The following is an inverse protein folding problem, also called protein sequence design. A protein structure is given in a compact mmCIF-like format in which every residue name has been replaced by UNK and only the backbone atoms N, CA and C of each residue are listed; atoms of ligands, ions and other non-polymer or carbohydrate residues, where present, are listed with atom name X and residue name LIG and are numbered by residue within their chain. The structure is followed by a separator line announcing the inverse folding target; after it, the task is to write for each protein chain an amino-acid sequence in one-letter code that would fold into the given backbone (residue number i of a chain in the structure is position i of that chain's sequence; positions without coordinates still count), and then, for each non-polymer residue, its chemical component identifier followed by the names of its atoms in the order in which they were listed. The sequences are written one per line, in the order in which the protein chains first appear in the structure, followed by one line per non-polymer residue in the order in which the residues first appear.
data_IF_422882187028
#
_entry.id   IF_422882187028
#
_cell.length_a   1.000
_cell.length_b   1.000
_cell.length_c   1.000
_cell.angle_alpha   90.00
_cell.angle_beta   90.00
_cell.angle_gamma   90.00
#
_symmetry.space_group_name_H-M   'P 1'
#
loop_
_entity.id
_entity.type
_entity.pdbx_description
1 polymer ?
#
# COMPACT_ATOMS: atom_id res chain seq x y z
N UNK A 1 0.30 11.71 19.88
CA UNK A 1 -1.28 11.25 20.20
C UNK A 1 -1.81 11.09 18.04
N UNK A 2 -1.09 12.06 17.52
CA UNK A 2 -1.63 11.67 16.28
C UNK A 2 -0.89 10.75 15.01
N UNK A 3 -0.04 9.84 15.87
CA UNK A 3 0.71 8.93 14.77
C UNK A 3 -0.51 7.84 14.76
N UNK A 4 -1.17 7.65 16.19
CA UNK A 4 -2.15 6.35 15.49
C UNK A 4 -3.56 6.74 14.85
N UNK A 5 -3.74 7.93 14.58
CA UNK A 5 -4.93 8.26 14.07
C UNK A 5 -5.03 8.15 12.33
N UNK A 6 -3.45 8.00 12.20
CA UNK A 6 -3.07 8.41 10.56
C UNK A 6 -3.52 6.25 10.15
N UNK A 7 -2.87 5.50 11.07
CA UNK A 7 -3.08 3.99 10.92
C UNK A 7 -4.76 3.90 11.22
N UNK A 8 -5.40 4.74 11.65
CA UNK A 8 -6.98 3.98 12.11
C UNK A 8 -7.93 4.44 10.78
N UNK A 9 -7.59 5.96 9.85
CA UNK A 9 -7.76 5.94 8.93
C UNK A 9 -7.46 5.32 8.14
N UNK A 10 -6.33 5.23 7.28
CA UNK A 10 -5.98 3.85 6.33
C UNK A 10 -6.75 2.99 6.50
N UNK A 11 -7.20 2.00 7.84
CA UNK A 11 -7.91 0.77 7.66
C UNK A 11 -9.44 1.25 7.38
N UNK A 12 -9.46 2.44 8.11
CA UNK A 12 -11.50 2.28 7.64
C UNK A 12 -11.34 2.76 6.40
N UNK A 13 -10.95 3.73 5.89
CA UNK A 13 -10.37 4.62 4.16
C UNK A 13 -10.36 3.13 3.39
N UNK A 14 -9.60 2.18 3.42
CA UNK A 14 -9.10 1.03 2.81
C UNK A 14 -10.59 0.17 2.70
N UNK A 15 -11.11 0.29 3.80
CA UNK A 15 -12.14 -0.96 3.83
C UNK A 15 -13.63 -0.30 3.30
N UNK A 16 -13.94 1.30 3.40
CA UNK A 16 -14.16 1.71 2.88
C UNK A 16 -14.41 2.14 1.31
N UNK A 17 -13.14 2.23 0.86
CA UNK A 17 -13.13 2.24 -0.40
C UNK A 17 -13.71 0.95 -1.05
N UNK A 18 -12.97 -0.12 -0.36
CA UNK A 18 -13.19 -1.35 -0.98
C UNK A 18 -14.94 -1.52 -1.18
N UNK A 19 -15.31 -0.95 0.30
CA UNK A 19 -17.22 -1.34 -0.20
C UNK A 19 -17.64 -0.22 -1.14
N UNK A 20 -16.88 0.84 -1.69
CA UNK A 20 -17.39 1.42 -2.76
C UNK A 20 -17.06 1.32 -3.73
N UNK A 21 -16.05 0.29 -4.08
CA UNK A 21 -15.51 0.40 -5.66
C UNK A 21 -16.35 -1.00 -6.04
N UNK A 22 -16.96 -2.06 -5.42
CA UNK A 22 -17.69 -2.73 -5.87
C UNK A 22 -18.17 -3.40 -6.81
N UNK A 23 -19.51 -2.11 -7.01
CA UNK A 23 -20.65 -2.11 -8.25
C UNK A 23 -20.40 -1.65 -9.34
N UNK A 24 -19.73 -0.87 -9.60
CA UNK A 24 -19.13 0.07 -11.17
C UNK A 24 -17.48 -0.59 -11.79
N UNK A 25 -16.76 -1.04 -10.51
CA UNK A 25 -15.52 -1.42 -10.68
C UNK A 25 -15.16 -3.05 -11.42
N UNK A 26 -16.53 -3.60 -11.28
CA UNK A 26 -16.10 -5.00 -11.40
C UNK A 26 -16.72 -5.34 -13.00
N UNK A 27 -15.88 -6.18 -13.52
CA UNK A 27 -16.53 -6.81 -14.79
C UNK A 27 -16.26 -8.20 -14.16
N UNK A 28 -17.37 -8.55 -14.02
CA UNK A 28 -18.03 -9.97 -13.77
C UNK A 28 -18.18 -10.85 -15.12
N UNK A 29 -16.98 -11.39 -15.21
CA UNK A 29 -17.09 -12.34 -16.42
C UNK A 29 -17.36 -13.98 -16.16
N UNK A 30 -18.73 -14.06 -16.52
CA UNK A 30 -19.56 -15.21 -15.62
C UNK A 30 -19.24 -16.39 -17.16
N UNK A 31 -18.85 -17.48 -16.81
CA UNK A 31 -18.33 -18.67 -17.80
C UNK A 31 -19.33 -19.12 -18.37
N UNK A 32 -20.04 -18.69 -19.85
CA UNK A 32 -21.11 -19.20 -20.32
C UNK A 32 -20.91 -20.42 -20.98
N UNK A 33 -21.57 -21.05 -20.23
CA UNK A 33 -22.65 -22.56 -20.52
C UNK A 33 -23.71 -21.47 -21.04
N UNK A 34 -23.66 -21.93 -23.06
CA UNK A 34 -24.65 -21.85 -23.60
C UNK A 34 -26.38 -21.24 -22.74
N UNK A 35 -27.06 -19.89 -22.65
CA UNK A 35 -27.83 -20.47 -22.12
C UNK A 35 -28.54 -19.06 -21.21
N UNK A 36 -27.63 -18.93 -20.70
CA UNK A 36 -27.88 -17.28 -19.37
C UNK A 36 -26.98 -16.31 -19.77
N UNK A 37 -27.20 -15.52 -20.87
CA UNK A 37 -26.44 -14.73 -21.32
C UNK A 37 -27.57 -13.54 -20.40
N UNK A 38 -26.78 -13.11 -19.44
CA UNK A 38 -27.33 -11.84 -18.64
C UNK A 38 -26.43 -10.86 -19.33
N UNK A 39 -27.53 -9.62 -19.52
CA UNK A 39 -26.69 -8.11 -20.32
C UNK A 39 -25.01 -7.99 -19.06
N UNK A 40 -24.30 -8.08 -20.10
CA UNK A 40 -23.05 -7.18 -19.84
C UNK A 40 -22.98 -6.28 -19.44
N UNK A 41 -22.67 -5.31 -18.25
CA UNK A 41 -21.98 -3.96 -18.31
C UNK A 41 -20.58 -3.74 -18.67
N UNK A 42 -20.96 -2.76 -19.98
CA UNK A 42 -19.36 -2.49 -20.42
C UNK A 42 -19.43 -1.13 -19.69
N UNK A 43 -17.91 -0.85 -19.14
CA UNK A 43 -17.59 0.45 -18.58
C UNK A 43 -17.49 1.63 -19.37
N UNK A 44 -17.75 2.52 -19.03
CA UNK A 44 -17.57 4.10 -19.46
C UNK A 44 -16.10 4.08 -19.55
N UNK A 45 -15.73 5.41 -20.39
CA UNK A 45 -14.27 5.95 -20.53
C UNK A 45 -13.69 6.00 -18.67
N UNK A 46 -14.56 6.98 -18.47
CA UNK A 46 -14.75 7.66 -17.31
C UNK A 46 -14.16 6.60 -15.80
N UNK A 47 -15.05 5.39 -16.21
CA UNK A 47 -15.16 4.22 -15.00
C UNK A 47 -13.43 3.32 -15.18
N UNK A 48 -13.09 3.67 -16.35
CA UNK A 48 -11.48 3.00 -16.95
C UNK A 48 -10.65 3.84 -16.06
N UNK A 49 -10.59 4.71 -16.48
CA UNK A 49 -9.90 6.37 -16.36
C UNK A 49 -9.66 5.90 -14.32
N UNK A 50 -10.82 5.93 -13.83
CA UNK A 50 -10.87 5.33 -12.18
C UNK A 50 -10.28 4.44 -12.04
N UNK A 51 -10.50 3.13 -12.65
CA UNK A 51 -10.03 2.32 -11.66
C UNK A 51 -8.35 2.16 -12.56
N UNK A 52 -7.61 2.87 -13.27
CA UNK A 52 -6.26 3.10 -13.30
C UNK A 52 -5.83 3.85 -11.90
N UNK A 53 -6.58 4.80 -11.64
CA UNK A 53 -6.13 5.56 -10.53
C UNK A 53 -6.14 4.54 -9.32
N UNK A 54 -7.15 3.41 -9.02
CA UNK A 54 -6.93 2.58 -8.48
C UNK A 54 -6.09 1.50 -8.54
N UNK A 55 -6.01 1.08 -9.46
CA UNK A 55 -4.65 0.30 -9.68
C UNK A 55 -3.18 0.63 -9.56
N UNK A 56 -2.99 2.23 -9.53
CA UNK A 56 -2.33 2.69 -9.28
C UNK A 56 -2.10 2.95 -7.30
N UNK A 57 -2.94 3.14 -7.15
CA UNK A 57 -3.04 2.98 -5.53
C UNK A 57 -2.48 1.73 -4.91
N UNK A 58 -3.36 0.45 -5.45
CA UNK A 58 -3.08 -0.85 -5.11
C UNK A 58 -1.52 -1.26 -5.70
N UNK A 59 -1.04 -0.71 -6.85
CA UNK A 59 0.33 -0.99 -6.81
C UNK A 59 1.45 -0.17 -5.62
N UNK A 60 0.88 1.04 -5.85
CA UNK A 60 1.60 1.95 -4.50
C UNK A 60 1.97 0.85 -3.03
N UNK A 61 0.62 0.25 -2.95
CA UNK A 61 0.79 -0.32 -1.40
C UNK A 61 1.14 -1.84 -1.31
N UNK A 62 1.21 -2.37 -3.08
CA UNK A 62 2.10 -3.56 -2.95
C UNK A 62 4.10 -3.10 -2.72
N UNK A 63 4.36 -2.08 -3.33
CA UNK A 63 5.65 -0.94 -2.98
C UNK A 63 5.96 -0.87 -1.27
N UNK A 64 5.07 -0.53 -1.05
CA UNK A 64 4.96 -0.37 0.20
C UNK A 64 5.48 -1.68 1.16
N UNK A 65 4.53 -2.33 1.03
CA UNK A 65 4.79 -3.87 1.65
C UNK A 65 6.27 -4.23 1.23
N UNK A 66 6.45 -4.08 -0.37
CA UNK A 66 8.24 -4.74 -0.66
C UNK A 66 8.95 -4.01 0.12
N UNK A 67 8.43 -2.59 0.35
CA UNK A 67 9.96 -1.51 1.06
C UNK A 67 10.44 -1.90 2.11
N UNK A 68 9.05 -2.58 2.86
CA UNK A 68 9.02 -2.62 4.38
C UNK A 68 10.11 -4.24 4.74
N UNK A 69 9.64 -5.23 4.22
CA UNK A 69 10.36 -6.68 3.66
C UNK A 69 12.01 -6.01 3.29
N UNK A 70 12.57 -5.06 2.38
CA UNK A 70 13.14 -5.11 2.15
C UNK A 70 14.12 -4.92 3.49
N UNK A 71 13.80 -3.51 4.29
CA UNK A 71 13.98 -2.91 5.39
C UNK A 71 14.54 -4.03 6.71
N UNK A 72 13.58 -4.90 6.73
CA UNK A 72 13.75 -5.88 7.67
C UNK A 72 14.66 -7.06 6.89
N UNK A 73 14.50 -7.36 5.61
CA UNK A 73 15.81 -8.37 5.45
C UNK A 73 17.30 -8.01 5.53
N UNK A 74 17.28 -6.63 5.46
CA UNK A 74 19.02 -6.13 5.11
C UNK A 74 19.62 -6.63 6.48
N UNK A 75 18.89 -6.00 7.82
CA UNK A 75 19.93 -6.65 8.57
C UNK A 75 19.81 -8.14 9.62
N UNK A 76 18.86 -8.95 9.01
CA UNK A 76 18.92 -10.34 8.70
C UNK A 76 20.01 -10.94 7.96
N UNK A 77 20.53 -10.44 6.90
CA UNK A 77 21.59 -10.57 6.78
C UNK A 77 22.55 -10.48 6.82
N UNK A 78 22.97 -9.44 7.84
CA UNK A 78 24.11 -8.89 8.41
C UNK A 78 23.96 -9.50 9.54
N UNK A 79 23.31 -10.59 10.46
CA UNK A 79 23.15 -11.55 11.43
C UNK A 79 22.97 -10.79 12.65
N UNK A 80 22.19 -9.63 12.55
CA UNK A 80 21.31 -8.96 13.63
C UNK A 80 20.10 -9.25 13.38
N UNK A 81 19.03 -9.47 14.66
CA UNK A 81 17.97 -9.38 14.49
C UNK A 81 17.13 -8.59 16.00
N UNK A 82 16.39 -8.51 15.16
CA UNK A 82 15.62 -7.41 16.22
C UNK A 82 14.76 -8.56 17.28
N UNK A 83 14.80 -8.08 18.36
CA UNK A 83 14.31 -8.69 19.48
C UNK A 83 12.83 -8.82 20.00
N UNK A 84 12.57 -7.09 19.65
CA UNK A 84 10.85 -6.90 19.80
C UNK A 84 9.98 -7.77 19.45
N UNK A 85 8.78 -6.65 19.18
CA UNK A 85 7.30 -7.00 18.46
C UNK A 85 7.82 -7.50 16.81
N UNK A 86 7.88 -8.50 16.05
CA UNK A 86 7.80 -8.23 14.56
C UNK A 86 6.95 -7.37 13.90
N UNK A 87 5.80 -6.78 14.69
CA UNK A 87 4.52 -5.77 14.17
C UNK A 87 4.91 -4.44 13.65
N UNK A 88 4.88 -3.73 12.99
CA UNK A 88 5.39 -2.42 12.40
C UNK A 88 5.21 -1.50 12.96
N UNK A 89 5.39 -1.48 14.16
CA UNK A 89 4.97 -0.81 15.69
C UNK A 89 6.18 0.59 15.39
N UNK A 90 5.40 2.06 16.14
CA UNK A 90 6.78 2.61 16.30
C UNK A 90 8.07 2.08 16.67
N UNK A 91 7.80 1.25 17.75
CA UNK A 91 8.71 0.73 18.39
C UNK A 91 10.20 0.16 16.82
N UNK A 92 9.56 -0.70 16.42
CA UNK A 92 10.03 -0.85 14.68
C UNK A 92 10.09 -0.24 14.10
N UNK A 93 9.69 1.34 13.84
CA UNK A 93 9.94 2.45 13.13
C UNK A 93 11.29 3.08 13.94
N UNK A 94 11.04 3.02 15.01
CA UNK A 94 12.35 4.16 16.04
C UNK A 94 13.88 2.94 15.85
N UNK A 95 13.43 1.53 16.16
CA UNK A 95 15.07 0.84 15.97
C UNK A 95 15.73 1.22 14.83
N UNK A 96 15.57 1.12 13.67
CA UNK A 96 16.34 1.50 12.39
C UNK A 96 17.30 2.61 13.01
N UNK A 97 17.01 3.82 13.67
CA UNK A 97 17.98 4.62 14.12
C UNK A 97 18.48 4.29 15.08
N UNK A 98 18.45 3.51 16.04
CA UNK A 98 19.61 2.79 16.80
C UNK A 98 20.47 2.08 16.94
N UNK A 99 20.23 1.62 15.57
CA UNK A 99 21.20 0.27 14.70
C UNK A 99 22.20 1.27 13.84
N UNK A 100 23.67 1.18 13.61
CA UNK A 100 24.94 1.49 13.39
C UNK A 100 25.57 0.31 12.77
N UNK A 101 25.63 0.00 11.39
CA UNK A 101 26.74 -0.82 10.67
C UNK A 101 27.74 -0.89 10.72
N UNK A 102 28.81 -1.64 10.94
CA UNK A 102 30.22 -1.24 10.80
C UNK A 102 31.11 -0.10 9.92
N UNK A 103 30.25 -0.25 8.57
CA UNK A 103 30.94 0.34 7.77
C UNK A 103 30.08 1.28 6.99
N UNK A 104 29.95 2.27 6.32
CA UNK A 104 29.60 3.09 5.83
C UNK A 104 28.95 3.06 4.12
N UNK A 105 29.33 2.67 3.85
CA UNK A 105 28.34 1.92 2.86
C UNK A 105 27.15 0.74 2.95
N UNK A 106 27.23 0.29 3.82
CA UNK A 106 26.31 -0.46 4.44
C UNK A 106 25.17 0.34 4.97
N UNK A 107 25.68 0.95 5.72
CA UNK A 107 25.16 2.37 6.77
C UNK A 107 24.18 2.93 5.48
N UNK A 108 24.97 3.53 4.58
CA UNK A 108 24.24 4.33 3.46
C UNK A 108 23.28 3.43 2.32
N UNK A 109 23.19 1.93 2.33
CA UNK A 109 22.40 1.58 1.88
C UNK A 109 21.01 0.75 2.69
N UNK A 110 21.51 1.00 4.24
CA UNK A 110 20.78 0.78 5.04
C UNK A 110 19.57 1.63 5.14
N UNK A 111 20.08 2.81 5.41
CA UNK A 111 19.89 4.42 5.09
C UNK A 111 18.64 4.75 4.51
N UNK A 112 18.91 4.16 2.75
CA UNK A 112 18.04 4.33 1.68
C UNK A 112 16.96 3.50 1.55
N UNK A 113 17.14 2.09 2.29
CA UNK A 113 16.06 0.95 2.42
C UNK A 113 15.03 2.08 3.35
N UNK A 114 15.47 2.75 5.00
CA UNK A 114 14.48 3.00 5.56
C UNK A 114 14.00 4.69 4.70
N UNK A 115 14.58 5.15 3.51
CA UNK A 115 13.81 6.65 3.51
C UNK A 115 12.85 5.85 2.07
N UNK A 116 13.36 5.28 1.66
CA UNK A 116 12.30 4.35 0.71
C UNK A 116 10.69 4.16 1.29
N UNK A 117 10.78 3.83 2.34
CA UNK A 117 9.47 3.37 3.49
C UNK A 117 8.64 4.69 3.00
N UNK A 118 9.54 6.01 3.69
CA UNK A 118 8.83 7.09 3.87
C UNK A 118 8.66 7.61 2.55
N UNK A 119 9.12 7.38 1.53
CA UNK A 119 8.30 7.86 0.10
C UNK A 119 7.53 7.08 -0.79
N UNK A 120 7.21 5.89 -0.19
CA UNK A 120 6.34 4.71 -0.46
C UNK A 120 5.14 5.30 0.56
N UNK A 121 5.29 5.66 1.96
CA UNK A 121 3.95 5.96 2.41
C UNK A 121 3.22 7.29 1.54
N UNK A 122 4.54 8.78 1.58
CA UNK A 122 3.50 9.51 1.07
C UNK A 122 2.94 9.24 -0.25
N UNK A 123 3.55 8.50 -1.64
CA UNK A 123 2.87 7.89 -2.29
C UNK A 123 1.45 7.29 -2.10
N UNK A 124 1.62 6.37 -1.19
CA UNK A 124 0.42 5.95 -0.66
C UNK A 124 -0.85 7.08 -0.46
N UNK A 125 -0.62 7.98 0.24
CA UNK A 125 -0.53 8.89 0.92
C UNK A 125 -1.53 9.73 0.08
N UNK A 126 -1.03 10.26 -0.90
CA UNK A 126 -1.47 10.82 -2.38
C UNK A 126 -2.02 10.39 -2.93
N UNK A 127 -2.02 9.30 -3.21
CA UNK A 127 -3.18 8.58 -4.23
C UNK A 127 -4.29 8.35 -3.62
N UNK A 128 -4.42 7.85 -1.93
CA UNK A 128 -5.32 7.50 -1.75
C UNK A 128 -6.42 8.84 -1.17
N UNK A 129 -5.77 10.02 -1.24
CA UNK A 129 -6.44 11.36 -1.29
C UNK A 129 -6.89 11.74 -2.75
N UNK A 130 -6.16 11.11 -4.24
CA UNK A 130 -7.00 11.67 -5.41
C UNK A 130 -7.77 10.85 -5.40
N UNK A 131 -8.21 9.44 -5.25
CA UNK A 131 -9.61 8.74 -4.91
C UNK A 131 -10.51 8.82 -3.85
N UNK A 132 -10.38 9.66 -2.87
CA UNK A 132 -11.37 10.12 -1.76
C UNK A 132 -11.73 11.61 -3.15
N UNK A 133 -11.09 12.17 -3.46
CA UNK A 133 -11.74 13.36 -3.74
C UNK A 133 -12.23 13.00 -5.26
N UNK A 134 -12.03 11.40 -6.26
CA UNK A 134 -12.66 11.44 -7.04
C UNK A 134 -14.02 10.36 -7.10
N UNK A 135 -13.94 9.81 -5.83
CA UNK A 135 -15.19 8.91 -5.34
C UNK A 135 -16.64 9.73 -5.58
N UNK A 136 -16.95 11.40 -5.35
CA UNK A 136 -18.40 12.08 -5.19
C UNK A 136 -18.47 12.43 -6.83
N UNK A 137 -17.65 12.43 -7.59
CA UNK A 137 -18.04 12.72 -9.26
C UNK A 137 -18.20 11.56 -9.79
N UNK A 138 -17.72 9.71 -9.57
CA UNK A 138 -17.32 8.97 -10.26
C UNK A 138 -19.03 8.12 -9.75
#
# INVERSE_FOLDING_TARGET
MLALCLLRVSVSVGQQLHSLFAPRCLVRMKPLRAGDLSAVYVPTVDDEAFRDLARAWVSARGGLKRARQRLKSFPLSHGVRYTGSANWSPAHRHWPSQYSLGNEWQQRAFEEHRRMIGDRLAQCERLETALREAVPNW
#
